data_IF_556517093916
#
_entry.id   IF_556517093916
#
_cell.length_a   1.000
_cell.length_b   1.000
_cell.length_c   1.000
_cell.angle_alpha   90.00
_cell.angle_beta   90.00
_cell.angle_gamma   90.00
#
_symmetry.space_group_name_H-M   'P 1'
#
loop_
_entity.id
_entity.type
_entity.pdbx_description
1 polymer ?
#
# COMPACT_ATOMS: atom_id res chain seq x y z
N UNK A 1 -17.07 12.96 25.59
CA UNK A 1 -15.83 11.72 24.87
C UNK A 1 -14.72 12.09 25.33
N UNK A 2 -14.20 11.90 27.21
CA UNK A 2 -13.66 9.91 27.43
C UNK A 2 -12.23 9.90 27.08
N UNK A 3 -12.19 9.93 28.73
CA UNK A 3 -10.59 9.49 29.00
C UNK A 3 -9.92 8.44 28.23
N UNK A 4 -9.05 8.18 27.97
CA UNK A 4 -8.14 6.88 27.51
C UNK A 4 -7.09 7.08 28.71
N UNK A 5 -7.20 5.93 29.64
CA UNK A 5 -6.19 5.77 30.63
C UNK A 5 -5.06 4.61 30.71
N UNK A 6 -4.17 4.96 30.66
CA UNK A 6 -3.26 3.42 30.87
C UNK A 6 -2.31 3.20 29.54
N UNK A 7 -1.33 3.86 29.06
CA UNK A 7 -0.27 3.10 28.80
C UNK A 7 0.59 3.20 29.85
N UNK A 8 1.06 1.99 30.40
CA UNK A 8 2.41 2.26 31.49
C UNK A 8 3.25 3.12 31.27
N UNK A 9 3.63 4.15 31.97
CA UNK A 9 4.97 4.77 31.71
C UNK A 9 6.27 4.42 32.97
N UNK A 10 6.73 3.55 31.86
CA UNK A 10 7.96 3.02 32.26
C UNK A 10 8.71 4.64 32.59
N UNK A 11 9.15 4.34 33.81
CA UNK A 11 9.19 5.83 34.15
C UNK A 11 10.65 5.94 34.98
N UNK A 12 11.51 6.19 34.50
CA UNK A 12 13.01 6.51 35.27
C UNK A 12 12.85 8.12 36.10
N UNK A 13 12.62 7.97 37.35
CA UNK A 13 12.11 9.70 38.37
C UNK A 13 13.38 9.93 37.92
N UNK A 14 13.45 10.80 37.43
CA UNK A 14 14.88 11.98 37.06
C UNK A 14 14.03 13.55 37.84
N UNK A 15 14.55 13.86 38.65
CA UNK A 15 14.05 15.54 39.47
C UNK A 15 14.38 16.62 38.30
N UNK A 16 12.94 17.10 38.51
CA UNK A 16 12.78 18.79 37.57
C UNK A 16 13.20 18.80 36.37
N UNK A 17 14.14 18.24 35.94
CA UNK A 17 14.15 18.61 34.16
C UNK A 17 14.30 17.25 33.57
N UNK A 18 13.08 16.68 34.17
CA UNK A 18 13.04 15.06 33.38
C UNK A 18 12.44 15.09 32.19
N UNK A 19 13.11 14.82 31.15
CA UNK A 19 12.75 14.30 30.10
C UNK A 19 12.02 13.53 29.66
N UNK A 20 10.85 14.02 28.26
CA UNK A 20 9.71 13.84 28.56
C UNK A 20 9.92 12.00 28.35
N UNK A 21 8.61 11.46 29.28
CA UNK A 21 8.62 9.98 29.40
C UNK A 21 8.27 9.24 28.18
N UNK A 22 9.72 7.95 27.82
CA UNK A 22 9.63 7.52 26.78
C UNK A 22 9.06 6.70 27.29
N UNK A 23 8.09 5.89 25.91
CA UNK A 23 6.76 4.71 25.73
C UNK A 23 8.00 3.62 25.91
N UNK A 24 7.25 2.82 26.59
CA UNK A 24 7.72 1.40 26.25
C UNK A 24 7.60 0.67 25.21
N UNK A 25 8.37 0.28 24.82
CA UNK A 25 8.69 -0.42 23.19
C UNK A 25 8.01 -2.47 23.66
N UNK A 26 6.76 -2.32 23.24
CA UNK A 26 6.31 -3.80 22.80
C UNK A 26 6.66 -4.51 21.61
N UNK A 27 7.28 -3.57 20.32
CA UNK A 27 7.37 -4.19 19.21
C UNK A 27 6.22 -3.80 18.12
N UNK A 28 5.11 -3.39 18.53
CA UNK A 28 4.01 -3.02 17.89
C UNK A 28 4.28 -2.68 16.73
N UNK A 29 3.07 -2.80 15.34
CA UNK A 29 2.77 -2.24 14.05
C UNK A 29 3.12 -0.36 13.98
N UNK A 30 3.21 -0.26 15.30
CA UNK A 30 3.07 1.61 15.06
C UNK A 30 4.17 2.24 15.44
N UNK A 31 4.96 1.27 16.17
CA UNK A 31 6.48 1.43 16.84
C UNK A 31 7.99 1.29 15.85
N UNK A 32 8.44 2.15 15.52
CA UNK A 32 9.46 1.77 15.12
C UNK A 32 11.02 1.70 15.79
N UNK A 33 11.06 0.31 15.83
CA UNK A 33 12.76 0.44 17.45
C UNK A 33 13.85 1.40 17.15
N UNK A 34 14.32 1.60 15.48
CA UNK A 34 15.38 2.69 15.52
C UNK A 34 15.31 4.02 16.08
N UNK A 35 13.55 4.47 15.97
CA UNK A 35 13.64 5.72 16.18
C UNK A 35 13.20 5.91 17.60
N UNK A 36 12.60 4.67 18.18
CA UNK A 36 12.58 4.03 19.53
C UNK A 36 13.93 4.27 20.08
N UNK A 37 14.63 3.32 19.50
CA UNK A 37 15.90 3.16 20.56
C UNK A 37 17.18 4.80 20.43
N UNK A 38 16.81 5.67 19.14
CA UNK A 38 17.33 6.43 19.33
C UNK A 38 16.71 7.63 20.36
N UNK A 39 15.27 7.34 20.63
CA UNK A 39 14.96 8.72 21.78
C UNK A 39 15.70 7.98 23.23
N UNK A 40 15.57 6.60 23.33
CA UNK A 40 16.44 5.92 24.42
C UNK A 40 17.49 6.19 24.49
N UNK A 41 18.46 6.37 23.82
CA UNK A 41 19.99 7.14 23.52
C UNK A 41 19.74 8.23 24.14
N UNK A 42 19.15 9.39 23.46
CA UNK A 42 19.33 10.58 23.42
C UNK A 42 18.68 10.61 25.13
N UNK A 43 18.05 9.70 25.58
CA UNK A 43 17.19 9.91 27.01
C UNK A 43 19.08 9.34 28.26
N UNK A 44 19.32 8.68 27.80
CA UNK A 44 20.21 7.98 28.21
C UNK A 44 21.73 9.03 29.05
N UNK A 45 21.75 9.59 27.79
CA UNK A 45 23.13 10.63 27.40
C UNK A 45 22.81 11.93 27.94
N UNK A 46 21.39 12.11 28.13
CA UNK A 46 20.97 13.62 29.30
C UNK A 46 21.31 13.05 31.10
N UNK A 47 21.47 11.72 31.29
CA UNK A 47 21.88 11.17 32.45
C UNK A 47 23.39 11.79 33.60
N UNK A 48 23.52 11.98 34.41
CA UNK A 48 24.71 12.60 34.83
C UNK A 48 24.37 12.58 36.41
N UNK A 49 25.82 11.03 36.85
CA UNK A 49 26.50 10.89 36.06
C UNK A 49 26.31 9.64 34.90
N UNK A 50 27.09 9.40 34.66
CA UNK A 50 26.94 8.52 33.36
C UNK A 50 26.52 6.80 33.77
N UNK A 51 25.53 6.93 33.06
CA UNK A 51 24.60 5.36 33.38
C UNK A 51 26.47 4.27 33.44
N UNK A 52 26.52 3.52 34.54
CA UNK A 52 27.32 2.38 33.81
C UNK A 52 26.51 1.35 33.14
N UNK A 53 27.15 0.21 32.02
CA UNK A 53 26.87 -0.46 31.08
C UNK A 53 25.62 -1.33 31.63
N UNK A 54 25.91 -2.00 32.65
CA UNK A 54 25.14 -2.72 33.34
C UNK A 54 23.71 -2.37 33.87
N UNK A 55 23.63 -1.07 34.22
CA UNK A 55 22.52 -0.30 34.28
C UNK A 55 21.65 0.47 33.53
N UNK A 56 22.39 0.31 32.27
CA UNK A 56 22.02 0.71 30.94
C UNK A 56 21.37 -0.41 30.00
N UNK A 57 21.86 -1.32 30.38
CA UNK A 57 21.24 -2.64 29.87
C UNK A 57 19.61 -2.88 30.66
N UNK A 58 20.22 -3.24 31.93
CA UNK A 58 19.03 -2.93 33.07
C UNK A 58 17.37 -2.23 32.96
N UNK A 59 17.98 -0.69 32.67
CA UNK A 59 17.27 0.28 31.99
C UNK A 59 16.62 -0.20 30.71
N UNK A 60 17.56 -0.59 29.76
CA UNK A 60 16.88 -0.57 28.29
C UNK A 60 15.83 -1.99 28.50
N UNK A 61 16.07 -3.03 28.57
CA UNK A 61 15.10 -3.94 29.25
C UNK A 61 13.73 -3.69 30.55
N UNK A 62 13.91 -2.82 31.31
CA UNK A 62 12.79 -2.21 31.97
C UNK A 62 12.19 -1.21 30.69
N UNK A 63 12.73 -0.82 29.78
CA UNK A 63 11.27 0.09 28.78
C UNK A 63 11.18 -1.16 28.11
N UNK A 64 11.14 -2.26 27.38
CA UNK A 64 10.72 -3.04 26.64
C UNK A 64 9.49 -4.31 27.47
N UNK A 65 8.26 -3.84 27.07
CA UNK A 65 7.01 -4.75 27.54
C UNK A 65 6.68 -5.98 26.43
N UNK A 66 5.73 -6.53 26.56
CA UNK A 66 5.19 -7.81 25.61
C UNK A 66 6.17 -8.51 24.76
N UNK A 67 5.61 -8.67 23.56
CA UNK A 67 6.78 -9.43 22.40
C UNK A 67 8.24 -8.99 22.34
N UNK A 68 8.49 -7.95 22.79
CA UNK A 68 9.91 -7.12 23.01
C UNK A 68 10.75 -7.76 23.92
N UNK A 69 10.09 -7.83 25.12
CA UNK A 69 10.87 -8.18 26.36
C UNK A 69 10.75 -10.09 26.25
N UNK A 70 9.54 -10.41 25.69
CA UNK A 70 9.79 -11.93 25.65
C UNK A 70 10.82 -12.63 24.58
N UNK A 71 11.31 -11.54 23.93
CA UNK A 71 12.51 -11.62 23.09
C UNK A 71 13.84 -11.49 23.92
N UNK A 72 14.02 -11.14 24.44
CA UNK A 72 14.68 -10.42 25.52
C UNK A 72 14.98 -11.90 26.59
N UNK A 73 14.40 -12.25 26.82
CA UNK A 73 13.66 -13.56 27.96
C UNK A 73 14.47 -15.07 27.41
N UNK A 74 14.15 -15.08 26.11
CA UNK A 74 14.79 -16.19 25.23
C UNK A 74 16.13 -16.07 24.79
N UNK A 75 17.26 -15.17 25.01
CA UNK A 75 18.49 -15.04 24.84
C UNK A 75 19.30 -15.66 25.76
N UNK A 76 20.45 -15.75 25.90
CA UNK A 76 21.32 -16.38 27.03
C UNK A 76 22.00 -15.57 27.77
N UNK A 77 21.89 -15.60 28.97
CA UNK A 77 22.28 -14.91 30.24
C UNK A 77 23.52 -14.05 30.06
N UNK A 78 24.60 -14.87 29.10
CA UNK A 78 25.66 -13.83 28.55
C UNK A 78 25.67 -13.19 27.56
N UNK A 79 24.58 -13.37 26.66
CA UNK A 79 24.18 -12.22 25.71
C UNK A 79 23.07 -10.87 26.13
N UNK A 80 22.66 -11.57 27.12
CA UNK A 80 21.72 -10.31 28.17
C UNK A 80 22.74 -9.29 28.50
N UNK A 81 23.94 -9.71 29.19
CA UNK A 81 24.97 -9.02 29.76
C UNK A 81 25.51 -7.82 28.35
N UNK A 82 25.56 -8.16 27.59
CA UNK A 82 25.96 -6.88 26.41
C UNK A 82 25.07 -6.41 26.15
N UNK A 83 24.89 -5.04 26.45
CA UNK A 83 24.23 -4.02 25.36
C UNK A 83 24.35 -4.27 23.76
N UNK A 84 25.52 -4.36 23.07
CA UNK A 84 25.41 -4.65 21.56
C UNK A 84 24.78 -5.75 21.19
N UNK A 85 24.78 -6.59 22.22
CA UNK A 85 23.91 -7.97 21.09
C UNK A 85 22.40 -7.71 21.58
N UNK A 86 22.00 -7.41 23.10
CA UNK A 86 20.21 -7.25 23.35
C UNK A 86 20.50 -6.23 21.91
N UNK A 87 21.16 -4.99 21.38
CA UNK A 87 20.33 -4.30 20.29
C UNK A 87 20.55 -5.24 19.28
N UNK A 88 21.22 -5.94 18.73
CA UNK A 88 21.48 -6.48 17.32
C UNK A 88 20.27 -7.61 17.34
N UNK A 89 20.34 -8.22 18.53
CA UNK A 89 18.78 -9.08 18.19
C UNK A 89 17.56 -8.40 18.23
N UNK A 90 17.21 -7.48 18.81
CA UNK A 90 15.99 -6.46 18.80
C UNK A 90 15.90 -5.92 17.65
N UNK A 91 17.16 -5.60 17.10
CA UNK A 91 17.24 -4.98 15.47
C UNK A 91 17.00 -6.24 14.32
N UNK A 92 17.79 -6.94 14.90
CA UNK A 92 16.90 -8.62 14.01
C UNK A 92 16.02 -8.50 13.89
N UNK A 93 14.91 -8.94 15.13
CA UNK A 93 13.60 -9.19 15.19
C UNK A 93 12.74 -8.11 14.50
N UNK A 94 12.85 -7.04 15.08
CA UNK A 94 12.20 -6.27 14.51
C UNK A 94 12.50 -5.09 13.44
N UNK A 95 13.58 -5.19 12.69
CA UNK A 95 14.13 -5.02 11.41
C UNK A 95 13.69 -6.13 10.62
N UNK A 96 13.10 -7.43 10.91
CA UNK A 96 13.26 -8.59 10.43
C UNK A 96 12.20 -8.28 9.15
N UNK A 97 12.16 -8.89 7.68
CA UNK A 97 11.76 -9.16 6.81
C UNK A 97 9.83 -9.14 6.87
N UNK A 98 9.41 -9.35 7.90
CA UNK A 98 7.95 -9.80 7.77
C UNK A 98 6.71 -8.53 8.29
N UNK A 99 7.93 -7.28 9.21
CA UNK A 99 7.46 -5.93 9.13
C UNK A 99 7.21 -5.13 7.90
N UNK A 100 8.90 -5.53 6.95
CA UNK A 100 9.23 -4.76 5.56
C UNK A 100 8.08 -5.97 4.53
N UNK A 101 7.50 -6.68 4.72
CA UNK A 101 6.80 -7.56 4.13
C UNK A 101 5.40 -6.92 4.27
N UNK A 102 4.94 -7.25 5.55
CA UNK A 102 3.71 -5.87 5.50
C UNK A 102 3.68 -4.72 5.21
N UNK A 103 4.54 -4.00 5.54
CA UNK A 103 4.42 -2.47 4.73
C UNK A 103 4.44 -2.82 3.22
N UNK A 104 5.28 -3.49 2.65
CA UNK A 104 4.88 -3.60 1.22
C UNK A 104 3.97 -4.48 0.96
N UNK A 105 3.20 -4.99 1.58
CA UNK A 105 1.79 -5.14 1.13
C UNK A 105 1.53 -4.45 1.24
N UNK A 106 0.95 -3.72 2.43
CA UNK A 106 0.14 -2.21 2.65
C UNK A 106 0.53 -0.88 1.22
N UNK A 107 1.76 -1.01 1.23
CA UNK A 107 2.60 0.11 0.11
C UNK A 107 1.40 -0.79 -1.23
N UNK A 108 1.37 -1.64 -1.75
CA UNK A 108 0.69 -2.88 -3.08
C UNK A 108 -0.88 -2.35 -2.75
N UNK A 109 -1.33 -2.39 -1.30
CA UNK A 109 -2.75 -2.33 -1.23
C UNK A 109 -3.54 -0.77 -1.28
N UNK A 110 -2.04 0.25 -1.13
CA UNK A 110 -2.81 1.41 -1.18
C UNK A 110 -2.62 2.09 -2.65
N UNK A 111 -3.78 2.88 -2.79
CA UNK A 111 -4.96 3.28 -4.00
C UNK A 111 -5.14 4.48 -3.11
N UNK A 112 -5.18 5.44 -3.90
CA UNK A 112 -6.65 6.84 -3.71
C UNK A 112 -7.75 6.04 -3.80
N UNK A 113 -8.61 6.41 -2.50
CA UNK A 113 -9.82 5.74 -2.72
C UNK A 113 -10.79 7.14 -3.45
N UNK A 114 -11.99 6.54 -3.65
CA UNK A 114 -12.72 7.00 -5.28
C UNK A 114 -13.16 8.65 -4.69
N UNK A 115 -13.31 8.40 -2.88
CA UNK A 115 -13.80 9.87 -2.60
C UNK A 115 -12.43 10.60 -1.55
N UNK A 116 -11.55 9.94 -1.41
CA UNK A 116 -10.44 10.66 -0.67
C UNK A 116 -9.46 11.62 -1.69
N UNK A 117 -9.28 12.80 -0.93
CA UNK A 117 -8.44 13.37 -1.70
C UNK A 117 -6.86 13.58 -2.18
N UNK A 118 -6.67 14.36 -3.13
CA UNK A 118 -5.39 14.13 -3.18
C UNK A 118 -4.12 14.34 -2.15
N UNK A 119 -5.14 15.51 -1.34
CA UNK A 119 -4.09 15.46 -0.06
C UNK A 119 -3.68 14.52 1.05
N UNK A 120 -5.31 14.11 1.16
CA UNK A 120 -4.99 13.28 2.39
C UNK A 120 -4.53 12.03 2.08
N UNK A 121 -4.76 11.53 0.52
CA UNK A 121 -3.60 10.52 0.15
C UNK A 121 -2.04 10.80 0.03
N UNK A 122 -1.73 12.08 -0.60
CA UNK A 122 -0.16 12.18 -0.28
C UNK A 122 0.30 12.04 1.41
N UNK A 123 -0.46 11.99 2.34
CA UNK A 123 -0.15 11.86 3.71
C UNK A 123 -0.26 10.85 4.11
N UNK A 124 -0.93 9.89 3.63
CA UNK A 124 -1.11 8.78 3.89
C UNK A 124 0.20 7.58 3.19
N UNK A 125 0.36 8.10 1.77
CA UNK A 125 1.14 7.12 1.21
C UNK A 125 2.90 7.70 1.45
N UNK A 126 3.13 8.99 2.14
CA UNK A 126 4.04 9.60 2.90
C UNK A 126 4.57 8.60 3.52
N UNK A 127 3.22 8.27 4.62
CA UNK A 127 4.10 7.64 6.03
C UNK A 127 3.96 5.73 5.55
N UNK A 128 3.58 5.66 4.68
CA UNK A 128 3.59 3.98 4.28
C UNK A 128 5.06 4.09 3.30
N UNK A 129 5.66 4.57 2.26
CA UNK A 129 6.62 4.58 1.78
C UNK A 129 7.61 4.87 2.57
N UNK A 130 7.67 5.53 3.77
CA UNK A 130 8.74 5.77 5.02
C UNK A 130 8.78 4.29 6.04
N UNK A 131 8.00 3.84 6.00
CA UNK A 131 7.98 2.55 6.35
C UNK A 131 8.49 1.24 5.65
N UNK A 132 8.52 1.02 4.62
CA UNK A 132 8.89 0.68 3.59
C UNK A 132 10.24 0.66 3.04
N UNK A 133 10.55 2.33 3.10
CA UNK A 133 11.96 2.55 2.97
C UNK A 133 12.80 2.51 3.85
N UNK A 134 12.62 2.09 4.76
CA UNK A 134 13.52 1.91 6.45
C UNK A 134 14.82 1.55 6.21
N UNK A 135 15.91 2.42 6.35
CA UNK A 135 17.24 2.10 6.14
C UNK A 135 17.97 2.56 5.05
N UNK A 136 16.68 3.57 3.90
CA UNK A 136 17.87 3.75 2.38
C UNK A 136 18.01 4.79 2.78
N UNK A 137 18.86 5.56 1.78
CA UNK A 137 19.22 6.85 1.67
C UNK A 137 17.91 7.60 1.40
N UNK A 138 17.79 9.04 2.12
CA UNK A 138 17.12 10.02 1.70
C UNK A 138 16.31 10.54 0.83
N UNK A 139 17.56 10.49 -0.29
CA UNK A 139 17.01 10.44 -1.83
C UNK A 139 16.13 9.61 -2.56
N UNK A 140 16.65 8.25 -2.21
CA UNK A 140 15.90 6.99 -2.46
C UNK A 140 14.67 6.90 -2.14
N UNK A 141 14.39 7.35 -1.03
CA UNK A 141 12.67 7.30 -0.01
C UNK A 141 11.97 8.04 -0.81
N UNK A 142 13.15 9.36 -0.95
CA UNK A 142 11.83 10.54 -2.38
C UNK A 142 11.74 10.15 -3.29
N UNK A 143 12.30 9.73 -4.21
CA UNK A 143 12.20 9.47 -5.75
C UNK A 143 11.46 8.37 -5.62
N UNK A 144 11.79 7.11 -4.45
CA UNK A 144 10.11 6.40 -4.43
C UNK A 144 8.71 6.54 -4.17
N UNK A 145 9.15 7.77 -3.56
CA UNK A 145 8.02 8.12 -2.82
C UNK A 145 6.83 8.87 -3.90
N UNK A 146 7.71 9.60 -4.68
CA UNK A 146 7.49 10.07 -6.23
C UNK A 146 6.70 9.36 -6.94
N UNK A 147 7.42 8.22 -7.61
CA UNK A 147 6.87 7.25 -8.34
C UNK A 147 5.49 6.72 -7.36
N UNK A 148 5.57 5.56 -6.13
CA UNK A 148 4.44 5.38 -5.72
C UNK A 148 3.67 6.44 -6.00
N UNK A 149 3.61 7.23 -5.26
CA UNK A 149 2.05 9.05 -5.24
C UNK A 149 1.93 8.80 -7.15
N UNK A 150 2.58 8.82 -8.38
CA UNK A 150 1.94 9.31 -9.24
C UNK A 150 1.74 7.85 -9.72
N UNK A 151 2.12 6.82 -9.82
CA UNK A 151 1.20 5.58 -9.64
C UNK A 151 0.05 5.30 -9.15
N UNK A 152 -0.55 5.25 -8.23
CA UNK A 152 -1.36 4.97 -7.26
C UNK A 152 -1.85 5.97 -7.07
N UNK A 153 -2.42 7.34 -7.96
CA UNK A 153 -3.29 8.38 -7.92
C UNK A 153 -4.50 7.65 -8.86
N UNK A 154 -5.25 8.27 -8.64
CA UNK A 154 -6.80 8.00 -9.66
C UNK A 154 -6.53 8.42 -10.58
N UNK A 155 -7.04 7.29 -11.68
CA UNK A 155 -6.79 7.82 -13.03
C UNK A 155 -7.18 8.91 -13.75
N UNK A 156 -7.82 9.83 -13.75
CA UNK A 156 -7.72 11.17 -13.77
C UNK A 156 -7.10 12.29 -13.59
N UNK A 157 -6.60 12.09 -12.20
CA UNK A 157 -5.65 12.78 -11.97
C UNK A 157 -4.26 12.33 -12.27
N UNK A 158 -4.02 10.85 -12.09
CA UNK A 158 -2.77 10.31 -12.48
C UNK A 158 -2.11 10.47 -14.18
N UNK A 159 -3.04 10.76 -14.97
CA UNK A 159 -2.86 11.10 -16.49
C UNK A 159 -2.23 12.37 -16.04
N UNK A 160 -3.05 13.31 -15.60
CA UNK A 160 -2.86 15.03 -15.72
C UNK A 160 -0.89 15.24 -15.02
N UNK A 161 -1.09 14.41 -13.88
CA UNK A 161 0.14 14.53 -13.23
C UNK A 161 1.28 14.19 -13.88
N UNK A 162 1.24 13.05 -14.37
CA UNK A 162 2.68 12.30 -15.21
C UNK A 162 2.69 13.21 -16.42
N UNK A 163 1.45 14.14 -17.06
CA UNK A 163 1.81 14.77 -18.11
C UNK A 163 2.84 15.88 -17.89
N UNK A 164 2.47 16.35 -16.11
CA UNK A 164 3.88 17.98 -15.67
C UNK A 164 4.59 17.28 -15.34
N UNK A 165 5.04 16.24 -15.48
CA UNK A 165 6.28 15.48 -15.12
C UNK A 165 7.16 16.32 -13.93
N UNK A 166 6.62 15.97 -12.60
CA UNK A 166 6.79 17.00 -11.58
C UNK A 166 8.17 15.85 -10.92
N UNK A 167 9.35 16.98 -10.69
CA UNK A 167 10.63 16.46 -10.38
C UNK A 167 11.01 16.12 -8.68
N UNK A 168 10.25 16.58 -8.04
CA UNK A 168 9.62 16.60 -6.67
C UNK A 168 8.37 15.81 -6.56
N UNK A 169 8.35 15.12 -5.02
CA UNK A 169 6.95 14.73 -4.30
C UNK A 169 6.11 15.99 -3.88
N UNK A 170 6.57 17.23 -3.71
CA UNK A 170 5.80 18.00 -3.28
C UNK A 170 5.35 18.50 -4.57
N UNK A 171 5.86 18.68 -5.42
CA UNK A 171 5.59 19.31 -6.96
C UNK A 171 4.16 18.39 -7.24
N UNK A 172 4.60 16.97 -7.34
CA UNK A 172 3.74 16.16 -7.87
C UNK A 172 2.30 16.47 -6.97
N UNK A 173 2.26 16.54 -5.63
CA UNK A 173 0.87 16.51 -4.53
C UNK A 173 0.53 17.75 -5.11
N UNK A 174 0.98 19.45 -5.36
CA UNK A 174 0.69 20.82 -5.59
C UNK A 174 -0.34 20.31 -6.93
N UNK A 175 0.62 19.80 -8.10
CA UNK A 175 -0.12 19.70 -9.26
C UNK A 175 -1.50 18.51 -8.71
N UNK A 176 -1.59 17.67 -8.26
CA UNK A 176 -2.67 17.09 -8.03
C UNK A 176 -3.50 17.66 -7.43
N UNK A 177 -3.42 18.37 -6.39
CA UNK A 177 -4.41 19.29 -6.09
C UNK A 177 -5.03 19.97 -7.32
N UNK A 178 -4.25 20.85 -7.53
CA UNK A 178 -4.47 21.55 -8.80
C UNK A 178 -5.31 21.63 -9.69
N UNK A 179 -5.35 20.40 -9.64
CA UNK A 179 -6.57 19.36 -11.16
C UNK A 179 -7.12 18.64 -10.48
N UNK A 180 -7.45 18.39 -9.05
CA UNK A 180 -8.15 17.92 -8.45
C UNK A 180 -9.70 18.69 -8.30
N UNK A 181 -8.90 20.09 -8.01
CA UNK A 181 -10.03 21.32 -8.18
C UNK A 181 -10.87 21.63 -9.70
N UNK A 182 -9.48 21.74 -10.57
CA UNK A 182 -10.01 21.51 -12.14
C UNK A 182 -11.13 21.12 -12.23
N UNK A 183 -11.10 19.67 -12.23
CA UNK A 183 -12.19 18.18 -12.53
C UNK A 183 -12.95 18.83 -12.47
N UNK A 184 -13.30 18.99 -10.47
CA UNK A 184 -14.63 19.36 -9.58
C UNK A 184 -15.11 20.14 -10.21
N UNK A 185 -14.53 21.66 -10.47
CA UNK A 185 -15.00 22.57 -10.93
C UNK A 185 -15.84 22.23 -12.66
N UNK A 186 -15.44 21.48 -13.46
CA UNK A 186 -15.84 21.41 -14.27
C UNK A 186 -16.90 20.47 -13.91
N UNK A 187 -17.00 19.36 -13.64
CA UNK A 187 -18.19 18.31 -13.39
C UNK A 187 -19.08 19.19 -12.30
N UNK A 188 -19.03 19.69 -11.60
CA UNK A 188 -19.81 20.82 -11.16
C UNK A 188 -20.76 22.02 -12.33
N UNK A 189 -19.90 22.31 -13.38
CA UNK A 189 -20.33 23.68 -14.17
C UNK A 189 -21.20 22.49 -15.27
N UNK A 190 -20.69 21.24 -15.65
CA UNK A 190 -21.45 20.56 -16.19
C UNK A 190 -23.07 20.33 -15.64
N UNK A 191 -23.15 19.67 -14.66
CA UNK A 191 -24.09 19.35 -13.62
C UNK A 191 -25.15 21.18 -13.20
N UNK A 192 -24.87 22.01 -13.84
CA UNK A 192 -25.59 23.19 -13.71
C UNK A 192 -25.79 23.92 -14.70
N UNK A 193 -26.53 22.86 -16.28
CA UNK A 193 -27.10 23.15 -17.33
C UNK A 193 -28.38 21.73 -17.49
N UNK A 194 -29.43 22.15 -16.67
CA UNK A 194 -30.39 20.94 -17.36
C UNK A 194 -30.46 22.08 -18.75
N UNK A 195 -30.14 21.52 -20.04
CA UNK A 195 -30.31 22.32 -20.79
C UNK A 195 -29.47 21.78 -22.10
N UNK A 196 -29.26 20.41 -22.42
CA UNK A 196 -28.64 19.81 -24.23
C UNK A 196 -30.33 19.32 -24.10
N UNK A 197 -31.13 19.49 -24.62
CA UNK A 197 -32.52 19.30 -25.70
C UNK A 197 -31.55 17.77 -26.39
N UNK A 198 -31.83 16.89 -26.30
CA UNK A 198 -30.95 16.12 -27.03
C UNK A 198 -32.70 16.18 -28.10
N UNK A 199 -31.82 17.14 -29.75
CA UNK A 199 -32.63 17.10 -30.91
C UNK A 199 -32.60 16.09 -31.27
N UNK A 200 -33.72 14.98 -31.15
CA UNK A 200 -33.51 13.72 -32.06
C UNK A 200 -33.09 14.35 -33.70
N UNK A 201 -32.65 13.52 -34.34
CA UNK A 201 -32.84 13.89 -35.81
C UNK A 201 -34.12 13.60 -36.58
N UNK A 202 -34.34 14.08 -37.52
CA UNK A 202 -35.78 13.27 -37.93
C UNK A 202 -36.21 12.18 -38.70
N UNK A 203 -36.84 11.78 -38.45
CA UNK A 203 -37.07 10.43 -38.79
C UNK A 203 -37.23 10.13 -40.38
N UNK A 204 -36.74 9.83 -41.06
CA UNK A 204 -36.26 9.55 -42.36
C UNK A 204 -37.12 8.68 -42.98
N UNK A 205 -38.73 9.05 -43.39
CA UNK A 205 -39.46 7.85 -43.40
C UNK A 205 -38.84 7.38 -45.52
N UNK A 206 -38.48 6.51 -45.39
CA UNK A 206 -38.40 5.96 -46.24
C UNK A 206 -39.66 4.84 -46.91
N UNK A 207 -40.64 5.68 -47.79
CA UNK A 207 -41.41 4.82 -48.59
C UNK A 207 -41.06 4.21 -49.28
N UNK A 208 -41.49 2.10 -48.29
CA UNK A 208 -41.56 0.96 -49.25
C UNK A 208 -43.14 0.94 -49.86
N UNK A 209 -42.71 0.75 -51.55
CA UNK A 209 -43.41 0.92 -52.01
C UNK A 209 -43.94 -0.27 -51.96
N UNK A 210 -45.64 -0.75 -52.01
CA UNK A 210 -46.16 -2.25 -51.71
C UNK A 210 -46.51 -2.60 -53.27
N UNK A 211 -45.62 -3.73 -53.24
CA UNK A 211 -46.37 -4.62 -54.82
C UNK A 211 -46.64 -6.03 -54.22
N UNK A 212 -47.99 -5.35 -54.10
CA UNK A 212 -49.07 -6.99 -53.65
C UNK A 212 -49.29 -8.16 -55.13
N UNK A 213 -48.85 -8.91 -55.03
CA UNK A 213 -49.59 -9.86 -55.89
C UNK A 213 -49.31 -11.53 -55.10
N UNK A 214 -50.65 -12.10 -55.17
CA UNK A 214 -51.31 -13.07 -54.12
C UNK A 214 -51.48 -14.15 -55.12
N UNK A 215 -52.01 -16.01 -54.73
CA UNK A 215 -51.18 -16.74 -54.85
C UNK A 215 -51.74 -17.45 -55.97
N UNK A 216 -51.79 -19.06 -56.29
CA UNK A 216 -52.54 -20.05 -55.54
C UNK A 216 -51.52 -21.49 -54.92
N UNK A 217 -52.12 -21.71 -53.58
CA UNK A 217 -52.61 -22.92 -53.07
C UNK A 217 -51.95 -24.58 -53.02
N UNK A 218 -52.82 -24.98 -51.57
CA UNK A 218 -52.55 -26.42 -51.56
C UNK A 218 -51.54 -27.01 -50.99
N UNK A 219 -50.92 -27.95 -49.82
CA UNK A 219 -51.97 -28.19 -48.85
C UNK A 219 -51.38 -28.91 -47.33
N UNK A 220 -52.33 -28.89 -46.69
CA UNK A 220 -51.95 -29.92 -45.57
C UNK A 220 -50.72 -30.33 -44.90
N UNK A 221 -50.69 -29.95 -43.28
CA UNK A 221 -50.91 -31.26 -42.44
C UNK A 221 -50.08 -30.89 -40.95
N UNK A 222 -51.26 -30.84 -39.84
CA UNK A 222 -51.29 -30.52 -38.58
C UNK A 222 -50.46 -31.67 -38.24
N UNK A 223 -49.27 -31.57 -36.88
CA UNK A 223 -49.05 -32.46 -36.12
C UNK A 223 -47.48 -31.60 -35.38
N UNK A 224 -47.48 -31.74 -34.41
CA UNK A 224 -47.58 -32.03 -33.35
C UNK A 224 -46.31 -32.09 -32.15
N UNK A 225 -46.79 -31.99 -31.06
CA UNK A 225 -45.38 -31.85 -29.95
C UNK A 225 -44.35 -33.04 -29.77
N UNK A 226 -43.28 -32.31 -30.09
CA UNK A 226 -42.35 -33.57 -29.23
C UNK A 226 -40.86 -32.54 -28.91
N UNK A 227 -41.17 -32.43 -27.49
CA UNK A 227 -39.79 -32.07 -26.56
C UNK A 227 -39.10 -33.33 -26.91
N UNK A 228 -38.02 -33.30 -26.63
CA UNK A 228 -36.96 -34.13 -26.55
C UNK A 228 -35.79 -33.21 -25.75
N UNK A 229 -35.00 -34.33 -24.70
CA UNK A 229 -33.85 -33.87 -23.82
C UNK A 229 -32.17 -33.85 -24.47
N UNK A 230 -31.19 -33.36 -24.30
CA UNK A 230 -29.82 -33.76 -24.56
C UNK A 230 -29.52 -33.64 -22.97
N UNK A 231 -29.54 -35.48 -23.06
CA UNK A 231 -28.51 -35.22 -21.64
C UNK A 231 -26.96 -35.48 -22.06
N UNK A 232 -26.29 -34.53 -20.94
CA UNK A 232 -24.56 -35.04 -20.50
C UNK A 232 -24.04 -35.74 -21.01
N UNK A 233 -22.80 -35.22 -21.26
CA UNK A 233 -21.53 -35.97 -21.33
C UNK A 233 -20.32 -34.75 -20.94
N UNK A 234 -19.76 -34.41 -20.08
CA UNK A 234 -18.49 -34.01 -19.24
C UNK A 234 -17.35 -34.26 -20.05
N UNK A 235 -16.65 -33.20 -20.42
CA UNK A 235 -15.06 -33.39 -20.25
C UNK A 235 -14.37 -32.30 -20.00
N UNK A 236 -13.56 -32.48 -18.81
CA UNK A 236 -12.61 -31.47 -17.80
C UNK A 236 -11.44 -31.49 -18.79
N UNK A 237 -11.41 -30.14 -19.65
CA UNK A 237 -9.70 -30.03 -20.55
C UNK A 237 -8.97 -29.10 -19.01
N UNK A 238 -8.06 -29.31 -18.17
CA UNK A 238 -7.35 -28.47 -17.75
C UNK A 238 -5.99 -27.51 -18.42
N UNK A 239 -6.54 -26.27 -18.53
CA UNK A 239 -5.14 -25.57 -19.07
C UNK A 239 -4.04 -25.48 -17.61
N UNK A 240 -3.00 -25.77 -17.86
CA UNK A 240 -1.73 -25.78 -16.69
C UNK A 240 -0.66 -25.08 -17.93
N UNK A 241 -0.10 -24.24 -17.88
CA UNK A 241 0.81 -23.86 -18.62
C UNK A 241 2.17 -24.15 -17.57
N UNK A 242 2.85 -25.38 -18.30
CA UNK A 242 3.89 -25.66 -17.51
C UNK A 242 5.12 -25.23 -18.54
N UNK A 243 6.12 -25.01 -17.53
CA UNK A 243 7.40 -24.64 -18.04
C UNK A 243 7.76 -25.79 -19.04
N UNK A 244 8.28 -25.43 -20.51
CA UNK A 244 9.08 -26.26 -21.26
C UNK A 244 10.68 -25.57 -21.05
N UNK A 245 11.06 -26.11 -20.24
CA UNK A 245 12.87 -26.55 -20.49
C UNK A 245 13.63 -26.46 -21.82
N UNK A 246 14.23 -25.79 -22.58
CA UNK A 246 14.95 -26.10 -23.85
C UNK A 246 15.97 -27.16 -23.25
N UNK A 247 16.27 -28.64 -24.10
CA UNK A 247 17.38 -29.08 -24.00
C UNK A 247 18.64 -29.31 -24.57
N UNK A 248 19.74 -28.96 -24.04
CA UNK A 248 21.02 -28.75 -24.18
C UNK A 248 21.19 -28.01 -25.56
N UNK A 249 22.24 -26.87 -25.30
CA UNK A 249 23.31 -26.76 -26.14
C UNK A 249 24.48 -26.13 -25.21
N UNK A 250 25.74 -27.10 -25.47
CA UNK A 250 26.95 -26.50 -24.70
C UNK A 250 27.51 -25.53 -25.63
N UNK A 251 27.07 -24.38 -25.42
CA UNK A 251 27.79 -23.37 -26.07
C UNK A 251 28.70 -22.34 -25.26
N UNK A 252 29.93 -22.70 -25.09
CA UNK A 252 31.17 -21.90 -24.30
C UNK A 252 31.38 -20.71 -24.79
N UNK A 253 30.90 -19.73 -24.45
CA UNK A 253 31.53 -18.22 -24.73
C UNK A 253 32.65 -18.46 -24.79
N UNK A 254 33.87 -18.40 -24.98
CA UNK A 254 35.13 -17.70 -24.99
C UNK A 254 35.06 -16.05 -25.77
N UNK A 255 35.15 -15.25 -25.26
CA UNK A 255 35.76 -13.87 -25.82
C UNK A 255 36.75 -13.28 -24.95
N UNK A 256 37.91 -13.11 -24.99
CA UNK A 256 39.11 -12.75 -24.90
C UNK A 256 38.81 -11.42 -26.13
N UNK A 257 40.03 -11.00 -25.72
CA UNK A 257 40.14 -9.46 -26.20
C UNK A 257 40.30 -8.17 -25.67
#
# INVERSE_FOLDING_TARGET
MERDPTAPLCGLTYGQLAPKPIKCFSGSDDQDFEAWLRKFEDTVRMVNPPLPDQLRINTLVGFLEGGARDLIDDLSEEDKNSYLKVIDHLRTHFASQQFRSLARQQLSDCKQGPTESARDFADRIKHIVRKVTRGQPKQAQNERLLDEFQDRLKPALRFHVKAANPMTFDEAVVKAITYESLLNDVANAITIFPGAQSTAPPPVRVVSMRSNSNPPTSGFYQRGQRRKPLRYSTNSGRNRRFWERAPNADVVCYRCG
#
